data_IF_051427043377
#
_entry.id   IF_051427043377
#
_cell.length_a   1.000
_cell.length_b   1.000
_cell.length_c   1.000
_cell.angle_alpha   90.00
_cell.angle_beta   90.00
_cell.angle_gamma   90.00
#
_symmetry.space_group_name_H-M   'P 1'
#
loop_
_entity.id
_entity.type
_entity.pdbx_description
1 polymer ?
#
# COMPACT_ATOMS: atom_id res chain seq x y z
N UNK A 1 9.65 4.39 -31.86
CA UNK A 1 9.39 3.36 -30.87
C UNK A 1 10.69 2.94 -30.41
N UNK A 2 11.92 2.66 -31.15
CA UNK A 2 12.96 2.52 -30.54
C UNK A 2 13.51 3.09 -29.33
N UNK A 3 13.60 4.68 -29.11
CA UNK A 3 13.70 5.38 -27.98
C UNK A 3 12.93 4.82 -26.61
N UNK A 4 11.92 4.60 -26.69
CA UNK A 4 10.57 4.04 -26.10
C UNK A 4 10.93 2.70 -25.43
N UNK A 5 11.76 1.99 -26.42
CA UNK A 5 12.26 0.32 -26.24
C UNK A 5 13.40 0.22 -25.49
N UNK A 6 14.54 1.78 -25.65
CA UNK A 6 15.70 1.73 -24.90
C UNK A 6 15.36 2.53 -24.06
N UNK A 7 14.59 3.41 -23.44
CA UNK A 7 14.29 3.69 -22.08
C UNK A 7 13.15 2.66 -20.94
N UNK A 8 12.98 1.63 -21.78
CA UNK A 8 11.92 0.73 -21.13
C UNK A 8 13.19 -0.84 -20.86
N UNK A 9 14.40 -1.26 -21.09
CA UNK A 9 15.33 -1.56 -21.09
C UNK A 9 16.20 -1.49 -19.89
N UNK A 10 15.74 0.04 -20.21
CA UNK A 10 16.72 0.82 -19.07
C UNK A 10 16.46 0.44 -17.21
N UNK A 11 15.00 0.93 -17.79
CA UNK A 11 14.15 0.70 -16.42
C UNK A 11 14.24 -0.72 -15.49
N UNK A 12 14.49 -1.53 -16.17
CA UNK A 12 14.64 -3.00 -16.00
C UNK A 12 15.68 -3.40 -15.30
N UNK A 13 17.08 -2.29 -15.81
CA UNK A 13 18.09 -2.95 -15.30
C UNK A 13 18.84 -1.97 -13.89
N UNK A 14 17.97 -0.88 -13.90
CA UNK A 14 17.83 0.11 -12.72
C UNK A 14 17.88 -0.92 -11.36
N UNK A 15 19.14 -0.74 -10.63
CA UNK A 15 18.63 -2.03 -9.48
C UNK A 15 17.90 -1.05 -8.54
N UNK A 16 17.52 -1.88 -7.21
CA UNK A 16 16.32 -1.46 -6.42
C UNK A 16 16.89 -0.08 -5.88
N UNK A 17 18.36 -0.25 -5.45
CA UNK A 17 19.04 1.34 -4.78
C UNK A 17 20.23 1.40 -5.76
N UNK A 18 20.61 2.70 -6.16
CA UNK A 18 22.11 2.86 -6.74
C UNK A 18 22.29 4.56 -6.15
N UNK A 19 23.77 4.42 -5.79
CA UNK A 19 24.24 5.58 -5.50
C UNK A 19 25.17 6.09 -6.77
N UNK A 20 25.03 7.21 -7.26
CA UNK A 20 25.68 7.91 -8.61
C UNK A 20 26.30 9.09 -7.71
N UNK A 21 27.77 9.44 -7.65
CA UNK A 21 28.41 10.67 -7.24
C UNK A 21 29.01 10.87 -8.51
N UNK A 22 28.29 12.62 -8.48
CA UNK A 22 28.79 13.57 -9.52
C UNK A 22 29.52 14.58 -8.55
N UNK A 23 30.24 15.20 -9.28
CA UNK A 23 31.50 16.27 -8.86
C UNK A 23 31.12 16.95 -7.19
N UNK A 24 29.97 17.26 -7.24
CA UNK A 24 28.92 18.16 -6.16
C UNK A 24 28.29 17.69 -5.78
N UNK A 25 27.41 16.21 -5.99
CA UNK A 25 26.58 16.01 -4.85
C UNK A 25 26.60 14.13 -5.42
N UNK A 26 25.89 13.64 -3.74
CA UNK A 26 25.96 12.36 -4.11
C UNK A 26 24.68 12.06 -4.45
N UNK A 27 24.14 11.35 -5.19
CA UNK A 27 22.50 11.12 -5.69
C UNK A 27 22.11 9.75 -5.36
N UNK A 28 21.43 9.70 -4.75
CA UNK A 28 20.34 8.05 -3.85
C UNK A 28 19.31 7.88 -5.37
N UNK A 29 19.46 6.84 -5.53
CA UNK A 29 18.24 6.50 -6.45
C UNK A 29 17.36 5.13 -6.22
N UNK A 30 16.34 5.23 -6.06
CA UNK A 30 15.73 4.08 -5.39
C UNK A 30 14.31 3.82 -6.43
N UNK A 31 14.31 2.61 -6.78
CA UNK A 31 13.48 1.57 -7.69
C UNK A 31 11.88 1.10 -6.75
N UNK A 32 11.26 2.82 -6.64
CA UNK A 32 9.90 2.26 -6.26
C UNK A 32 9.01 1.04 -6.44
N UNK A 33 9.25 0.47 -7.68
CA UNK A 33 8.22 -0.28 -8.65
C UNK A 33 9.16 -2.10 -7.81
N UNK A 34 10.21 -1.92 -7.63
CA UNK A 34 11.36 -2.88 -7.02
C UNK A 34 11.07 -3.12 -5.62
N UNK A 35 11.06 -1.86 -4.93
CA UNK A 35 10.86 -1.65 -3.62
C UNK A 35 9.59 -2.31 -3.19
N UNK A 36 8.60 -2.45 -3.81
CA UNK A 36 6.99 -2.59 -3.09
C UNK A 36 6.84 -4.14 -3.18
N UNK A 37 7.20 -4.83 -3.87
CA UNK A 37 7.45 -6.22 -4.12
C UNK A 37 8.11 -6.82 -2.66
N UNK A 38 9.57 -5.92 -2.45
CA UNK A 38 10.13 -6.59 -1.32
C UNK A 38 9.63 -6.51 0.08
N UNK A 39 8.63 -5.16 0.41
CA UNK A 39 7.91 -5.02 0.80
C UNK A 39 6.66 -5.92 1.61
N UNK A 40 5.96 -6.28 0.42
CA UNK A 40 4.88 -7.24 -0.22
C UNK A 40 4.84 -8.64 0.11
N UNK A 41 5.97 -9.17 -0.36
CA UNK A 41 6.45 -10.32 -0.18
C UNK A 41 6.62 -11.05 1.43
N UNK A 42 7.10 -10.35 2.20
CA UNK A 42 6.74 -10.67 4.06
C UNK A 42 5.60 -10.34 4.30
N UNK A 43 4.63 -9.24 3.96
CA UNK A 43 3.47 -9.36 4.52
C UNK A 43 2.61 -10.34 4.00
N UNK A 44 3.17 -10.58 2.73
CA UNK A 44 2.64 -11.93 2.23
C UNK A 44 2.66 -13.25 3.41
N UNK A 45 4.16 -13.39 4.03
CA UNK A 45 4.65 -14.50 4.54
C UNK A 45 3.57 -14.33 5.80
N UNK A 46 3.91 -13.32 6.47
CA UNK A 46 3.00 -12.49 7.44
C UNK A 46 1.34 -13.05 7.60
N UNK A 47 0.88 -12.79 6.72
CA UNK A 47 -1.04 -12.91 6.43
C UNK A 47 -0.40 -14.36 6.46
N UNK A 48 0.18 -15.27 5.48
CA UNK A 48 -0.62 -16.74 5.25
C UNK A 48 0.65 -17.76 6.32
N UNK A 49 1.28 -16.95 7.00
CA UNK A 49 2.14 -17.96 8.12
C UNK A 49 1.20 -18.47 9.60
N UNK A 50 0.14 -16.80 9.47
CA UNK A 50 -1.15 -16.82 10.46
C UNK A 50 -2.00 -17.50 10.29
N UNK A 51 -2.04 -17.65 8.92
CA UNK A 51 -3.44 -19.29 9.00
C UNK A 51 -2.57 -20.50 9.33
N UNK A 52 -1.35 -20.43 8.74
CA UNK A 52 -0.87 -21.60 8.83
C UNK A 52 -0.78 -21.76 10.23
N UNK A 53 -0.33 -20.91 11.11
CA UNK A 53 0.19 -21.44 12.30
C UNK A 53 -1.12 -21.12 13.08
N UNK A 54 -2.54 -20.96 12.75
CA UNK A 54 -3.90 -20.86 13.31
C UNK A 54 -4.19 -22.33 13.20
N UNK A 55 -4.01 -22.70 11.56
CA UNK A 55 -4.40 -24.86 11.70
C UNK A 55 -3.12 -25.49 12.52
N UNK A 56 -2.04 -25.43 12.82
CA UNK A 56 -1.10 -25.81 13.24
C UNK A 56 -1.40 -26.16 14.80
N UNK A 57 -1.66 -25.15 15.62
CA UNK A 57 -1.48 -25.07 17.03
C UNK A 57 -3.35 -24.99 17.22
N UNK A 58 -3.93 -24.11 16.94
CA UNK A 58 -5.75 -24.30 17.33
C UNK A 58 -7.11 -24.59 16.64
N UNK A 59 -6.70 -24.67 15.29
CA UNK A 59 -7.97 -25.25 14.65
C UNK A 59 -7.63 -26.05 13.69
N UNK A 60 -8.91 -27.45 13.52
CA UNK A 60 -8.50 -28.40 12.45
C UNK A 60 -9.00 -27.49 11.43
N UNK A 61 -8.25 -26.76 10.45
CA UNK A 61 -8.41 -26.25 9.07
C UNK A 61 -8.63 -26.93 7.84
N UNK A 62 -8.92 -28.46 8.01
CA UNK A 62 -9.65 -29.61 7.25
C UNK A 62 -10.82 -29.36 7.60
N UNK A 63 -12.02 -28.47 8.88
CA UNK A 63 -13.12 -28.42 9.03
C UNK A 63 -13.65 -27.18 9.13
N UNK A 64 -12.32 -26.28 9.47
CA UNK A 64 -12.87 -25.07 9.52
C UNK A 64 -11.79 -24.18 9.61
N UNK A 65 -12.28 -23.35 8.79
CA UNK A 65 -10.97 -22.33 8.19
C UNK A 65 -11.55 -20.77 9.19
N UNK A 66 -10.21 -20.63 10.10
CA UNK A 66 -10.81 -19.59 10.77
C UNK A 66 -10.74 -18.25 9.81
N UNK A 67 -11.41 -17.26 9.94
CA UNK A 67 -11.48 -15.61 9.42
C UNK A 67 -10.82 -14.73 10.12
N UNK A 68 -9.74 -13.66 8.90
CA UNK A 68 -9.14 -12.89 9.96
C UNK A 68 -9.98 -12.22 10.93
N UNK A 69 -10.85 -11.73 10.89
CA UNK A 69 -11.49 -11.38 12.16
C UNK A 69 -12.25 -12.23 12.92
N UNK A 70 -11.75 -13.18 13.10
CA UNK A 70 -11.71 -14.68 13.96
C UNK A 70 -10.58 -14.63 14.75
N UNK A 71 -9.96 -14.84 13.74
CA UNK A 71 -8.58 -14.88 14.17
C UNK A 71 -7.64 -13.76 15.31
N UNK A 72 -8.61 -12.52 15.05
CA UNK A 72 -7.89 -11.53 15.56
C UNK A 72 -8.51 -11.60 17.11
N UNK A 73 -9.23 -12.27 17.82
CA UNK A 73 -9.97 -12.39 19.25
C UNK A 73 -8.47 -13.11 19.69
N UNK A 74 -7.60 -13.71 19.30
CA UNK A 74 -6.72 -14.52 19.53
C UNK A 74 -5.29 -13.60 19.65
N UNK A 75 -5.05 -13.14 20.93
CA UNK A 75 -3.63 -12.09 21.00
C UNK A 75 -2.39 -12.42 20.59
N UNK A 76 -2.16 -13.71 19.92
CA UNK A 76 -1.11 -13.97 19.41
C UNK A 76 -1.30 -13.90 17.70
N UNK A 77 -2.08 -14.20 17.07
CA UNK A 77 -2.40 -13.96 15.89
C UNK A 77 -2.51 -12.56 15.65
N UNK A 78 -3.34 -11.69 16.54
CA UNK A 78 -3.46 -9.86 16.54
C UNK A 78 -1.87 -9.46 16.08
N UNK A 79 -1.28 -9.89 16.87
CA UNK A 79 0.14 -9.47 16.98
C UNK A 79 0.42 -9.15 15.59
N UNK A 80 0.47 -10.19 14.72
CA UNK A 80 1.13 -10.80 13.27
C UNK A 80 0.28 -9.86 12.42
N UNK A 81 -1.23 -9.43 12.92
CA UNK A 81 -1.79 -8.81 11.89
C UNK A 81 -1.40 -7.12 12.43
N UNK A 82 -0.95 -6.88 13.50
CA UNK A 82 -0.36 -5.31 13.74
C UNK A 82 0.73 -5.14 12.85
N UNK A 83 1.59 -6.25 12.74
CA UNK A 83 2.83 -6.05 12.00
C UNK A 83 2.42 -5.77 10.50
N UNK A 84 1.82 -6.55 10.10
CA UNK A 84 1.47 -6.53 8.84
C UNK A 84 0.22 -5.32 8.35
N UNK A 85 -0.17 -4.77 8.71
CA UNK A 85 -0.63 -3.43 9.08
C UNK A 85 0.64 -2.36 9.17
N UNK A 86 1.30 -2.44 10.00
CA UNK A 86 2.44 -1.67 10.48
C UNK A 86 3.58 -1.43 8.63
N UNK A 87 3.75 -2.61 8.06
CA UNK A 87 3.83 -2.94 7.03
C UNK A 87 3.60 -2.50 5.74
N UNK A 88 1.95 -2.58 5.49
CA UNK A 88 1.05 -1.84 4.81
C UNK A 88 0.98 -0.78 4.82
N UNK A 89 1.20 -0.07 5.88
CA UNK A 89 1.56 1.89 5.95
C UNK A 89 2.28 1.82 5.42
N UNK A 90 3.50 1.23 5.63
CA UNK A 90 5.01 2.23 5.22
C UNK A 90 4.98 1.99 2.99
N UNK A 91 4.11 0.83 2.70
CA UNK A 91 3.87 0.61 1.48
C UNK A 91 3.03 1.85 0.81
N UNK A 92 1.96 2.34 1.56
CA UNK A 92 0.76 3.28 1.49
C UNK A 92 1.90 4.59 0.86
N UNK A 93 2.61 4.70 1.93
CA UNK A 93 3.70 5.88 1.87
C UNK A 93 4.28 6.25 1.00
N UNK A 94 5.14 4.65 0.43
CA UNK A 94 5.61 4.80 -0.70
C UNK A 94 4.78 4.80 -2.24
N UNK A 95 3.14 4.65 -1.68
CA UNK A 95 2.99 4.72 -3.39
C UNK A 95 2.49 5.96 -3.09
N UNK A 96 2.13 6.42 -2.32
CA UNK A 96 1.71 7.84 -2.40
C UNK A 96 2.97 8.68 -2.74
N UNK A 97 3.58 8.66 -2.39
CA UNK A 97 5.06 9.25 -3.17
C UNK A 97 5.08 8.82 -4.35
N UNK A 98 5.21 7.78 -4.90
CA UNK A 98 5.40 7.23 -6.75
C UNK A 98 4.32 7.84 -7.51
N UNK A 99 2.92 8.24 -6.77
CA UNK A 99 1.86 8.73 -7.18
C UNK A 99 2.20 9.93 -7.59
N UNK A 100 1.95 10.90 -6.77
CA UNK A 100 2.68 12.33 -6.34
C UNK A 100 3.57 12.70 -7.81
N UNK A 101 5.01 11.89 -7.31
CA UNK A 101 6.49 12.29 -8.19
C UNK A 101 5.66 12.04 -9.92
N UNK A 102 5.04 10.84 -10.11
CA UNK A 102 4.46 10.61 -11.37
C UNK A 102 3.53 11.16 -12.18
N UNK A 103 2.86 12.10 -11.47
CA UNK A 103 2.14 12.69 -11.33
C UNK A 103 1.62 14.42 -11.28
N UNK A 104 2.61 14.62 -11.00
CA UNK A 104 3.73 16.07 -10.65
C UNK A 104 3.08 17.36 -11.79
N UNK A 105 3.61 16.86 -12.87
CA UNK A 105 3.63 16.76 -14.05
C UNK A 105 2.39 17.22 -15.21
N UNK A 106 1.69 16.18 -15.00
CA UNK A 106 0.58 15.44 -15.63
C UNK A 106 -0.83 15.72 -15.06
N UNK A 107 -1.06 16.16 -13.65
CA UNK A 107 -2.05 16.54 -13.39
C UNK A 107 -3.07 17.75 -12.66
N UNK A 108 -3.74 18.91 -12.75
CA UNK A 108 -4.09 19.74 -12.21
C UNK A 108 -3.80 20.04 -10.38
N UNK A 109 -3.00 20.75 -10.10
CA UNK A 109 -2.72 21.50 -8.88
C UNK A 109 -3.65 20.74 -7.87
N UNK A 110 -4.87 21.08 -7.85
CA UNK A 110 -5.63 20.89 -6.98
C UNK A 110 -5.78 19.25 -6.84
N UNK A 111 -6.04 18.62 -8.17
CA UNK A 111 -6.12 16.93 -7.99
C UNK A 111 -4.56 16.29 -7.68
N UNK A 112 -3.52 17.42 -8.10
CA UNK A 112 -2.36 16.61 -7.45
C UNK A 112 -1.88 17.04 -5.80
N UNK A 113 -3.00 18.13 -5.26
CA UNK A 113 -2.70 18.53 -3.67
C UNK A 113 -3.89 17.43 -3.00
N UNK A 114 -5.14 16.71 -3.75
CA UNK A 114 -6.21 15.85 -2.82
C UNK A 114 -5.19 14.70 -2.95
N UNK A 115 -4.75 13.94 -3.82
CA UNK A 115 -4.33 12.84 -3.71
C UNK A 115 -2.75 12.70 -3.14
N UNK A 116 -2.27 13.37 -2.81
CA UNK A 116 -1.02 13.96 -1.89
C UNK A 116 -1.84 13.67 -0.11
N UNK A 117 -2.44 14.85 -0.06
CA UNK A 117 -3.22 14.71 1.45
C UNK A 117 -4.28 13.72 1.93
N UNK A 118 -4.87 13.23 1.13
CA UNK A 118 -5.65 11.83 0.96
C UNK A 118 -5.04 10.49 1.38
N UNK A 119 -3.95 10.81 0.66
CA UNK A 119 -2.74 9.65 0.87
C UNK A 119 -2.35 9.06 2.06
N UNK A 120 -1.76 10.67 2.35
CA UNK A 120 -0.72 11.34 3.29
C UNK A 120 -1.79 10.57 4.62
N UNK A 121 -3.36 11.37 4.79
CA UNK A 121 -3.96 10.94 6.04
C UNK A 121 -4.26 9.57 6.11
N UNK A 122 -4.70 9.21 4.96
CA UNK A 122 -4.81 7.21 4.74
C UNK A 122 -3.86 6.23 5.21
N UNK A 123 -2.57 6.97 5.40
CA UNK A 123 -1.50 6.37 5.91
C UNK A 123 -1.19 6.57 7.39
N UNK A 124 -1.28 7.76 7.96
CA UNK A 124 -1.40 8.21 9.25
C UNK A 124 -2.34 7.07 10.25
N UNK A 125 -3.71 7.49 9.50
CA UNK A 125 -5.26 6.83 10.00
C UNK A 125 -4.56 5.21 10.36
N UNK A 126 -4.57 4.74 9.23
CA UNK A 126 -3.65 3.34 9.51
C UNK A 126 -3.25 3.04 10.40
N UNK A 127 -2.46 3.61 10.94
CA UNK A 127 -1.27 3.53 12.08
C UNK A 127 -1.82 3.72 12.70
N UNK A 128 -2.65 4.92 12.96
CA UNK A 128 -4.21 5.42 14.32
C UNK A 128 -4.77 4.27 14.68
N UNK A 129 -5.25 3.34 13.92
CA UNK A 129 -6.21 1.98 13.36
C UNK A 129 -5.36 0.94 14.27
N UNK A 130 -4.24 0.55 14.19
CA UNK A 130 -3.68 -0.59 15.22
C UNK A 130 -3.28 -0.15 16.75
N UNK A 131 -3.10 1.74 16.48
CA UNK A 131 -2.71 2.06 18.08
C UNK A 131 -4.08 1.76 18.85
N UNK A 132 -5.00 2.71 18.09
CA UNK A 132 -6.41 2.39 18.59
C UNK A 132 -7.08 0.60 19.07
N UNK A 133 -7.00 0.18 18.58
CA UNK A 133 -7.22 -1.39 18.61
C UNK A 133 -6.50 -2.06 19.48
N UNK A 134 -4.94 -2.13 19.60
CA UNK A 134 -4.45 -2.61 20.87
C UNK A 134 -4.68 -1.82 22.11
N UNK A 135 -5.09 -0.23 22.14
CA UNK A 135 -5.15 0.36 23.28
C UNK A 135 -6.68 -0.04 23.63
N UNK A 136 -7.76 -0.58 23.21
CA UNK A 136 -9.05 -0.73 23.34
C UNK A 136 -8.60 -2.08 24.49
N UNK A 137 -8.02 -3.77 23.34
CA UNK A 137 -7.85 -4.50 23.79
C UNK A 137 -7.05 -4.55 24.79
N UNK A 138 -6.21 -3.62 25.21
CA UNK A 138 -5.51 -3.76 26.48
C UNK A 138 -6.33 -2.93 28.10
N UNK A 139 -7.93 -3.25 27.44
CA UNK A 139 -8.49 -2.42 28.55
C UNK A 139 -8.28 -1.12 29.41
N UNK A 140 -6.87 -0.16 28.69
CA UNK A 140 -7.19 1.03 29.51
C UNK A 140 -7.65 2.07 29.07
N UNK A 141 -8.38 2.51 27.77
CA UNK A 141 -9.04 3.61 27.20
C UNK A 141 -10.22 3.26 26.57
N UNK A 142 -11.43 3.36 26.35
CA UNK A 142 -12.49 2.76 25.49
C UNK A 142 -13.11 3.61 24.64
N UNK A 143 -11.65 3.38 23.01
CA UNK A 143 -11.31 4.14 21.95
C UNK A 143 -12.72 3.38 20.66
N UNK A 144 -13.36 2.35 21.29
CA UNK A 144 -13.84 1.67 20.06
C UNK A 144 -14.51 2.17 19.19
N UNK A 145 -15.69 3.42 19.68
CA UNK A 145 -16.22 4.49 18.64
C UNK A 145 -15.08 5.28 17.86
N UNK A 146 -13.99 5.47 18.65
CA UNK A 146 -12.53 6.37 17.57
C UNK A 146 -12.08 5.47 16.45
N UNK A 147 -12.17 3.98 16.82
CA UNK A 147 -11.68 3.07 16.26
C UNK A 147 -12.92 3.11 14.97
N UNK A 148 -13.66 2.73 15.38
CA UNK A 148 -14.81 2.42 14.38
C UNK A 148 -14.86 3.85 13.30
N UNK A 149 -14.73 5.22 13.53
CA UNK A 149 -14.42 6.11 12.67
C UNK A 149 -13.63 6.55 11.99
N UNK A 150 -12.33 5.90 12.88
CA UNK A 150 -10.70 5.66 11.68
C UNK A 150 -11.05 4.64 10.84
N UNK A 151 -11.45 3.29 10.89
CA UNK A 151 -12.22 2.50 10.30
C UNK A 151 -12.23 2.84 9.09
N UNK A 152 -13.91 3.28 8.78
CA UNK A 152 -14.67 3.98 8.27
C UNK A 152 -13.95 5.14 7.36
N UNK A 153 -13.50 6.07 7.99
CA UNK A 153 -12.71 6.99 7.20
C UNK A 153 -11.76 6.45 6.19
N UNK A 154 -10.36 5.11 6.67
CA UNK A 154 -9.98 4.83 5.99
C UNK A 154 -10.10 4.03 4.33
N UNK A 155 -11.66 3.44 4.81
CA UNK A 155 -12.42 2.75 3.79
C UNK A 155 -12.73 3.70 2.85
N UNK A 156 -13.41 4.62 2.94
CA UNK A 156 -13.84 5.48 1.90
C UNK A 156 -13.00 6.42 1.29
N UNK A 157 -12.12 7.10 2.25
CA UNK A 157 -11.01 7.89 1.97
C UNK A 157 -10.02 7.07 0.79
N UNK A 158 -10.10 5.62 0.95
CA UNK A 158 -9.09 4.52 0.08
C UNK A 158 -9.75 4.64 -1.28
N UNK A 159 -10.85 4.26 -1.41
CA UNK A 159 -12.33 4.20 -2.45
C UNK A 159 -12.19 5.79 -2.84
N UNK A 160 -12.18 6.79 -2.53
CA UNK A 160 -12.19 7.82 -2.94
C UNK A 160 -10.60 7.89 -3.77
N UNK A 161 -9.40 7.70 -3.20
CA UNK A 161 -8.39 7.84 -3.51
C UNK A 161 -7.77 7.21 -4.73
N UNK A 162 -7.85 5.82 -4.85
CA UNK A 162 -8.48 4.86 -6.11
C UNK A 162 -9.30 4.97 -7.52
N UNK A 163 -10.27 5.99 -6.97
CA UNK A 163 -10.74 6.57 -8.08
C UNK A 163 -10.48 8.07 -8.38
N UNK A 164 -9.37 8.62 -7.74
CA UNK A 164 -8.59 10.10 -8.32
C UNK A 164 -7.76 8.86 -9.13
N UNK A 165 -6.68 8.07 -8.46
CA UNK A 165 -5.75 7.85 -9.30
C UNK A 165 -5.91 6.85 -10.59
N UNK A 166 -7.24 6.39 -10.55
CA UNK A 166 -8.11 5.65 -12.03
C UNK A 166 -7.95 6.83 -12.65
N UNK A 167 -9.01 7.83 -11.87
CA UNK A 167 -9.52 9.05 -13.14
C UNK A 167 -8.21 9.63 -13.92
N UNK A 168 -7.30 10.21 -12.91
CA UNK A 168 -5.84 10.77 -13.44
C UNK A 168 -5.32 10.04 -14.79
N UNK A 169 -5.45 8.74 -14.34
CA UNK A 169 -4.78 7.88 -15.03
C UNK A 169 -5.06 7.52 -16.45
N UNK A 170 -6.28 7.41 -16.51
CA UNK A 170 -7.76 7.18 -17.96
C UNK A 170 -7.42 8.58 -18.57
N UNK A 171 -7.65 10.10 -17.92
CA UNK A 171 -7.31 11.01 -18.59
C UNK A 171 -6.26 11.55 -19.25
N UNK A 172 -4.72 10.57 -19.08
CA UNK A 172 -3.59 11.08 -19.10
C UNK A 172 -3.10 9.78 -19.74
N UNK A 173 -3.99 8.78 -20.50
CA UNK A 173 -4.19 7.64 -21.15
C UNK A 173 -3.27 7.86 -22.77
N UNK A 174 -3.69 8.82 -23.52
CA UNK A 174 -3.17 8.99 -24.56
C UNK A 174 -1.74 9.62 -24.80
N UNK A 175 -1.29 9.86 -23.47
CA UNK A 175 0.39 10.33 -23.60
C UNK A 175 1.28 8.54 -22.82
N UNK A 176 0.36 7.52 -22.67
CA UNK A 176 0.85 6.60 -22.39
C UNK A 176 1.19 5.61 -23.92
N UNK A 177 2.53 4.79 -23.08
CA UNK A 177 3.05 3.66 -24.26
C UNK A 177 2.23 2.96 -24.09
N UNK A 178 1.78 2.26 -25.74
CA UNK A 178 0.99 1.10 -25.72
C UNK A 178 0.92 -0.34 -24.72
N UNK A 179 2.43 -0.51 -24.01
CA UNK A 179 2.54 -0.94 -22.94
C UNK A 179 1.65 -0.91 -21.81
N UNK A 180 1.91 0.31 -21.53
CA UNK A 180 0.51 1.43 -20.32
C UNK A 180 -0.79 0.93 -20.99
N UNK A 181 -0.94 0.98 -21.94
CA UNK A 181 -2.44 0.68 -22.24
C UNK A 181 -2.87 -0.78 -22.11
N UNK A 182 -2.18 -1.78 -22.53
CA UNK A 182 -2.24 -3.20 -21.83
C UNK A 182 -2.30 -3.29 -21.03
N UNK A 183 -1.67 -2.60 -20.05
CA UNK A 183 -1.46 -2.76 -18.75
C UNK A 183 -3.11 -2.07 -17.80
N UNK A 184 -3.63 -1.06 -18.40
CA UNK A 184 -4.40 -0.48 -17.79
C UNK A 184 -5.23 -1.51 -18.01
N UNK A 185 -5.71 -2.23 -19.21
CA UNK A 185 -6.44 -3.44 -18.81
C UNK A 185 -6.59 -4.01 -17.92
N UNK A 186 -5.67 -4.88 -18.11
CA UNK A 186 -5.44 -5.83 -16.74
C UNK A 186 -5.74 -5.09 -14.96
N UNK A 187 -5.74 -3.43 -15.15
CA UNK A 187 -5.56 -3.02 -14.10
C UNK A 187 -7.49 -2.93 -13.35
N UNK A 188 -7.96 -2.41 -14.49
CA UNK A 188 -9.16 -1.96 -14.91
C UNK A 188 -9.85 -4.20 -14.45
N UNK A 189 -9.33 -5.04 -15.00
CA UNK A 189 -9.93 -6.26 -15.13
C UNK A 189 -9.94 -6.26 -13.35
N UNK A 190 -8.62 -6.31 -12.62
CA UNK A 190 -8.16 -6.26 -11.38
C UNK A 190 -9.18 -5.31 -10.64
N UNK A 191 -9.34 -4.55 -10.84
CA UNK A 191 -10.54 -3.67 -9.76
C UNK A 191 -11.79 -3.91 -10.33
N UNK A 192 -12.11 -4.37 -11.51
CA UNK A 192 -13.67 -5.05 -11.51
C UNK A 192 -13.84 -6.61 -10.79
N UNK A 193 -12.79 -7.35 -10.63
CA UNK A 193 -12.35 -8.53 -9.42
C UNK A 193 -12.33 -8.34 -8.31
N UNK A 194 -11.77 -7.13 -7.78
CA UNK A 194 -11.81 -6.59 -6.42
C UNK A 194 -12.98 -6.38 -6.35
N UNK A 195 -13.99 -5.00 -6.66
CA UNK A 195 -15.70 -4.57 -7.11
C UNK A 195 -16.64 -5.80 -6.45
N UNK A 196 -16.02 -7.05 -7.15
CA UNK A 196 -17.20 -8.47 -7.38
C UNK A 196 -17.25 -8.94 -5.88
N UNK A 197 -15.91 -9.14 -5.36
CA UNK A 197 -15.28 -9.48 -4.08
C UNK A 197 -15.56 -8.85 -2.86
N UNK A 198 -15.67 -7.19 -3.34
CA UNK A 198 -16.02 -6.32 -2.49
C UNK A 198 -17.43 -6.30 -1.92
N UNK A 199 -18.26 -6.28 -3.21
CA UNK A 199 -20.12 -6.89 -3.19
C UNK A 199 -20.41 -8.13 -2.43
N UNK A 200 -19.51 -9.16 -2.85
CA UNK A 200 -19.86 -10.25 -2.36
C UNK A 200 -20.34 -10.24 -0.88
N UNK A 201 -18.73 -9.62 -0.46
CA UNK A 201 -18.32 -9.47 1.20
C UNK A 201 -19.58 -8.82 1.57
N UNK A 202 -19.94 -7.44 1.39
CA UNK A 202 -20.83 -6.53 1.46
C UNK A 202 -22.10 -7.16 1.88
N UNK A 203 -22.88 -7.57 0.13
CA UNK A 203 -23.92 -8.58 0.62
C UNK A 203 -24.03 -9.36 1.55
N UNK A 204 -23.39 -10.15 1.76
CA UNK A 204 -23.23 -11.19 2.77
C UNK A 204 -23.34 -11.15 4.08
N UNK A 205 -22.27 -9.85 4.74
CA UNK A 205 -22.85 -9.18 6.07
C UNK A 205 -23.98 -8.76 6.18
N UNK A 206 -24.32 -8.27 4.66
CA UNK A 206 -25.71 -7.34 5.13
C UNK A 206 -27.02 -8.11 5.07
N UNK A 207 -27.05 -9.88 4.39
CA UNK A 207 -28.07 -10.93 4.47
C UNK A 207 -28.13 -11.63 5.98
N UNK A 208 -26.91 -11.55 6.34
CA UNK A 208 -26.41 -12.40 7.99
C UNK A 208 -26.91 -11.08 9.03
N UNK A 209 -26.98 -9.81 8.64
CA UNK A 209 -27.57 -9.05 9.96
C UNK A 209 -29.19 -9.22 9.79
N UNK A 210 -30.17 -9.68 8.52
CA UNK A 210 -31.01 -9.99 8.38
C UNK A 210 -32.02 -11.23 9.18
N UNK A 211 -30.87 -12.27 9.07
CA UNK A 211 -31.42 -13.58 9.73
C UNK A 211 -30.44 -14.45 9.55
N UNK A 212 -30.13 -14.72 10.87
CA UNK A 212 -28.26 -15.64 11.50
C UNK A 212 -28.53 -16.76 10.74
N UNK A 213 -29.77 -17.60 10.70
CA UNK A 213 -29.97 -19.04 10.09
C UNK A 213 -29.54 -18.86 8.75
N UNK A 214 -30.02 -18.12 8.32
CA UNK A 214 -29.96 -18.11 6.07
C UNK A 214 -28.76 -17.65 5.85
N UNK A 215 -27.31 -18.23 5.85
CA UNK A 215 -25.94 -17.97 5.73
C UNK A 215 -26.03 -18.67 4.24
N UNK A 216 -26.05 -17.74 2.94
CA UNK A 216 -25.88 -18.30 1.29
C UNK A 216 -25.14 -19.15 0.96
N UNK A 217 -24.17 -19.05 1.60
CA UNK A 217 -22.63 -19.43 1.99
C UNK A 217 -22.06 -20.28 3.55
N UNK A 218 -21.00 -21.43 3.29
CA UNK A 218 -20.22 -21.64 4.72
C UNK A 218 -19.13 -21.09 5.15
N UNK A 219 -19.37 -21.06 6.28
CA UNK A 219 -18.38 -20.53 7.04
C UNK A 219 -17.07 -20.57 6.47
N UNK A 220 -16.67 -21.45 6.05
CA UNK A 220 -15.32 -21.66 5.03
C UNK A 220 -14.87 -21.09 3.67
N UNK A 221 -16.10 -20.85 3.09
CA UNK A 221 -16.18 -19.85 1.98
C UNK A 221 -15.59 -18.78 2.16
N UNK A 222 -16.97 -18.10 3.39
CA UNK A 222 -16.40 -16.74 3.76
C UNK A 222 -15.26 -16.27 4.14
N UNK A 223 -14.68 -17.40 4.98
CA UNK A 223 -13.30 -17.42 5.35
C UNK A 223 -12.48 -17.01 4.26
N UNK A 224 -12.42 -17.75 3.24
CA UNK A 224 -11.77 -17.89 1.79
C UNK A 224 -12.00 -16.63 2.04
N UNK A 225 -12.99 -16.06 0.64
CA UNK A 225 -13.47 -14.67 0.32
C UNK A 225 -12.92 -13.81 1.37
N UNK A 226 -12.58 -14.01 2.77
CA UNK A 226 -12.00 -12.77 3.37
C UNK A 226 -10.89 -12.82 3.06
N UNK A 227 -10.01 -14.15 3.24
CA UNK A 227 -8.28 -13.98 3.27
C UNK A 227 -8.11 -13.81 1.40
N UNK A 228 -8.68 -13.91 0.36
CA UNK A 228 -8.45 -13.72 -0.74
C UNK A 228 -8.94 -12.02 -1.09
N UNK A 229 -9.76 -11.45 -0.11
CA UNK A 229 -9.77 -10.10 -0.34
C UNK A 229 -8.74 -9.10 0.65
N UNK A 230 -8.31 -9.68 1.49
CA UNK A 230 -7.26 -9.34 2.32
C UNK A 230 -5.95 -9.77 1.46
N UNK A 231 -5.54 -10.84 0.72
CA UNK A 231 -4.73 -10.79 -0.11
C UNK A 231 -4.67 -10.01 -1.37
N UNK A 232 -5.85 -9.66 -2.02
CA UNK A 232 -6.19 -8.72 -2.94
C UNK A 232 -5.32 -7.27 -2.43
N UNK A 233 -5.80 -6.95 -1.66
CA UNK A 233 -5.80 -5.42 -0.96
C UNK A 233 -4.18 -5.29 -0.73
N UNK A 234 -3.83 -5.97 0.06
CA UNK A 234 -2.12 -6.05 -0.14
C UNK A 234 -1.53 -6.40 -1.75
N UNK A 235 -1.92 -6.74 -2.10
CA UNK A 235 -1.27 -6.64 -3.92
C UNK A 235 -1.46 -5.64 -4.45
N UNK A 236 -2.80 -4.53 -4.10
CA UNK A 236 -3.00 -3.85 -4.62
C UNK A 236 -1.80 -2.22 -4.80
N UNK A 237 -1.20 -2.23 -3.98
CA UNK A 237 -0.10 -0.60 -3.93
C UNK A 237 0.93 -1.48 -5.21
N UNK A 238 1.34 -2.93 -5.26
CA UNK A 238 2.39 -3.07 -5.86
C UNK A 238 1.88 -3.27 -7.49
N UNK A 239 0.84 -3.51 -7.50
CA UNK A 239 -0.18 -3.69 -8.79
C UNK A 239 0.22 -1.84 -9.20
N UNK A 240 -0.34 -1.25 -8.34
CA UNK A 240 -0.87 0.67 -8.89
C UNK A 240 1.13 1.21 -9.30
N UNK A 241 1.91 0.32 -8.48
CA UNK A 241 3.25 1.29 -8.40
C UNK A 241 3.92 0.35 -9.99
N UNK A 242 3.46 -0.83 -10.39
CA UNK A 242 3.73 -1.51 -11.69
C UNK A 242 3.27 -0.18 -12.95
N UNK A 243 2.48 0.52 -12.49
CA UNK A 243 1.90 1.56 -13.08
C UNK A 243 3.27 3.09 -13.49
N UNK A 244 4.00 2.82 -12.13
CA UNK A 244 5.30 3.73 -12.65
C UNK A 244 6.38 2.99 -12.87
N UNK A 245 6.76 1.70 -13.64
CA UNK A 245 7.81 1.51 -13.99
C UNK A 245 8.61 2.27 -14.80
N UNK A 246 9.81 2.21 -14.08
CA UNK A 246 10.91 3.45 -14.46
C UNK A 246 10.85 4.87 -13.97
N UNK A 247 9.60 4.93 -13.30
CA UNK A 247 10.10 5.92 -12.31
C UNK A 247 11.13 5.73 -10.95
N UNK A 248 12.00 6.51 -10.76
CA UNK A 248 12.91 6.38 -9.88
C UNK A 248 13.21 7.56 -8.73
N UNK A 249 12.88 7.30 -7.62
CA UNK A 249 12.80 8.54 -6.62
C UNK A 249 14.44 8.69 -6.81
N UNK A 250 14.71 9.96 -6.99
CA UNK A 250 16.37 10.22 -6.60
C UNK A 250 16.47 11.09 -5.45
N UNK A 251 17.17 11.44 -4.80
CA UNK A 251 17.89 12.19 -4.01
C UNK A 251 18.93 12.96 -4.05
N UNK A 252 18.98 13.95 -3.99
CA UNK A 252 20.95 14.46 -4.09
C UNK A 252 21.32 15.10 -2.96
N UNK A 253 22.05 14.78 -2.50
CA UNK A 253 23.00 15.46 -1.06
C UNK A 253 24.09 16.13 -1.94
N UNK A 254 23.72 17.49 -1.37
CA UNK A 254 24.83 18.40 -2.44
C UNK A 254 26.15 18.59 -1.30
N UNK A 255 27.41 18.16 -1.72
CA UNK A 255 28.69 18.24 -0.99
C UNK A 255 29.28 19.59 -0.55
N UNK A 256 28.60 20.62 -1.29
CA UNK A 256 29.05 22.03 -0.60
C UNK A 256 28.68 22.43 0.47
N UNK A 257 28.06 21.69 1.45
CA UNK A 257 27.53 22.23 2.72
C UNK A 257 28.30 21.91 3.22
N UNK A 258 29.27 20.32 3.14
CA UNK A 258 30.18 20.13 4.50
C UNK A 258 31.54 21.07 4.29
N UNK A 259 31.96 21.75 3.39
CA UNK A 259 33.15 22.63 3.70
C UNK A 259 33.08 23.87 4.37
N UNK A 260 31.59 24.02 4.31
CA UNK A 260 32.04 25.59 4.93
C UNK A 260 31.59 25.86 6.29
N UNK A 261 31.97 24.49 7.02
CA UNK A 261 31.36 24.26 8.42
C UNK A 261 32.97 24.51 9.11
N UNK A 262 34.30 24.45 8.33
CA UNK A 262 35.59 24.09 9.06
C UNK A 262 36.98 25.01 9.06
N UNK A 263 36.47 25.97 7.51
CA UNK A 263 37.35 26.97 7.86
C UNK A 263 36.86 28.64 8.13
N UNK A 264 36.19 28.64 9.77
CA UNK A 264 35.97 29.80 10.42
C UNK A 264 37.54 29.21 11.45
N UNK A 265 38.30 30.75 11.22
CA UNK A 265 39.54 30.63 12.09
C UNK A 265 40.88 30.35 11.83
N UNK A 266 41.50 30.40 10.04
CA UNK A 266 43.16 30.97 10.08
C UNK A 266 43.15 32.31 9.08
N UNK A 267 42.99 33.55 9.62
CA UNK A 267 42.98 34.87 9.04
C UNK A 267 43.25 35.65 10.37
N UNK A 268 44.36 35.70 10.62
CA UNK A 268 44.48 37.01 11.62
C UNK A 268 45.37 36.76 12.62
N UNK A 269 46.80 37.43 12.35
CA UNK A 269 47.62 38.34 13.07
C UNK A 269 48.81 38.72 11.61
N UNK A 270 48.82 39.84 11.60
CA UNK A 270 50.35 39.94 10.97
C UNK A 270 51.57 39.60 11.96
#
# INVERSE_FOLDING_TARGET
MEELEKEHKKATEIPLFSIRRKEKATIFSLNLSKISWFIIFPMFGFIYANIAFACLTNFSCLQFLPTPLYLGCFRGHDRLFIVACTYFAAILVLLNLSTYSYFKAKVSPVTRKGLFILGFSLSVVLALIGLTDEATGAHTIPLEEINYYLVLYFKIGSLIWIGQVYYSFRKNQDLLNPNSKSWLRKFETFLAIFGILALSIIFEQSYLSFDSELSLVSENIEALLEWVFLGLITLMPAVIMQIFKGHVLEFAIDKSQDTEGVELKRMENP
#
